data_IF_026270978621
#
_entry.id   IF_026270978621
#
_cell.length_a   1.000
_cell.length_b   1.000
_cell.length_c   1.000
_cell.angle_alpha   90.00
_cell.angle_beta   90.00
_cell.angle_gamma   90.00
#
_symmetry.space_group_name_H-M   'P 1'
#
loop_
_entity.id
_entity.type
_entity.pdbx_description
1 polymer ?
#
# COMPACT_ATOMS: atom_id res chain seq x y z
N UNK A 1 8.51 1.59 14.89
CA UNK A 1 7.53 0.20 15.16
C UNK A 1 6.37 0.76 15.82
N UNK A 2 4.66 0.97 15.10
CA UNK A 2 3.88 1.15 15.76
C UNK A 2 3.33 0.78 17.09
N UNK A 3 2.59 1.26 18.32
CA UNK A 3 2.52 0.89 19.18
C UNK A 3 1.04 0.27 18.88
N UNK A 4 1.52 -1.21 19.50
CA UNK A 4 0.71 -2.52 19.55
C UNK A 4 0.75 -3.45 18.41
N UNK A 5 1.70 -3.43 17.25
CA UNK A 5 1.96 -4.24 16.88
C UNK A 5 3.30 -5.20 17.15
N UNK A 6 2.79 -6.43 17.04
CA UNK A 6 4.35 -7.48 17.28
C UNK A 6 5.37 -7.31 16.46
N UNK A 7 6.87 -7.36 17.03
CA UNK A 7 7.87 -7.32 15.95
C UNK A 7 7.59 -8.66 15.36
N UNK A 8 7.50 -9.84 15.63
CA UNK A 8 7.44 -11.00 15.03
C UNK A 8 5.87 -10.82 14.19
N UNK A 9 5.48 -10.30 14.32
CA UNK A 9 4.08 -10.38 12.66
C UNK A 9 4.65 -9.42 12.06
N UNK A 10 5.72 -8.32 12.23
CA UNK A 10 6.11 -7.39 10.89
C UNK A 10 7.47 -8.36 10.23
N UNK A 11 7.89 -9.08 10.82
CA UNK A 11 9.00 -9.55 10.43
C UNK A 11 8.01 -11.36 9.51
N UNK A 12 6.94 -11.97 9.96
CA UNK A 12 6.59 -12.60 9.13
C UNK A 12 5.67 -11.69 7.91
N UNK A 13 5.35 -10.42 7.92
CA UNK A 13 5.00 -9.83 6.36
C UNK A 13 6.17 -9.29 5.73
N UNK A 14 7.45 -9.37 6.06
CA UNK A 14 8.20 -8.96 5.36
C UNK A 14 8.64 -10.32 5.03
N UNK A 15 8.56 -11.61 5.38
CA UNK A 15 9.01 -12.89 5.31
C UNK A 15 8.41 -13.00 3.69
N UNK A 16 6.95 -13.06 4.25
CA UNK A 16 5.56 -13.21 3.41
C UNK A 16 6.02 -12.68 1.68
N UNK A 17 6.02 -10.97 2.24
CA UNK A 17 6.23 -10.28 1.32
C UNK A 17 7.48 -10.73 0.16
N UNK A 18 8.49 -11.40 0.68
CA UNK A 18 9.84 -11.65 0.28
C UNK A 18 9.73 -13.17 -0.47
N UNK A 19 8.37 -13.99 -0.02
CA UNK A 19 7.96 -14.70 -1.03
C UNK A 19 7.72 -14.72 -1.72
N UNK A 20 6.20 -13.97 -2.16
CA UNK A 20 5.44 -13.27 -3.20
C UNK A 20 6.80 -13.03 -4.29
N UNK A 21 7.51 -12.10 -4.06
CA UNK A 21 8.85 -11.76 -5.06
C UNK A 21 9.72 -13.17 -5.40
N UNK A 22 9.79 -13.84 -4.83
CA UNK A 22 10.46 -15.45 -5.15
C UNK A 22 9.60 -15.92 -5.85
N UNK A 23 8.04 -16.18 -5.57
CA UNK A 23 7.56 -16.76 -6.78
C UNK A 23 7.04 -16.07 -7.92
N UNK A 24 6.89 -14.85 -8.19
CA UNK A 24 6.70 -14.15 -9.80
C UNK A 24 7.89 -13.52 -9.47
N UNK A 25 9.16 -13.93 -10.76
CA UNK A 25 10.13 -13.08 -11.35
C UNK A 25 9.88 -11.69 -11.98
N UNK A 26 8.48 -11.50 -12.28
CA UNK A 26 8.18 -9.98 -12.87
C UNK A 26 7.37 -9.47 -11.59
N UNK A 27 7.97 -9.17 -10.84
CA UNK A 27 7.07 -8.58 -10.02
C UNK A 27 8.67 -7.60 -8.78
N UNK A 28 7.97 -6.75 -8.36
CA UNK A 28 8.51 -5.85 -7.51
C UNK A 28 8.07 -5.53 -6.15
N UNK A 29 8.71 -6.15 -5.48
CA UNK A 29 8.25 -5.91 -3.82
C UNK A 29 8.81 -4.20 -3.42
N UNK A 30 7.50 -3.45 -3.29
CA UNK A 30 7.18 -1.91 -2.04
C UNK A 30 7.18 -1.74 -0.79
N UNK A 31 7.61 -1.71 -0.05
CA UNK A 31 7.67 -1.22 1.68
C UNK A 31 7.28 -0.04 1.58
N UNK A 32 5.62 -0.03 1.53
CA UNK A 32 4.88 0.96 1.53
C UNK A 32 4.79 2.27 3.77
N UNK A 33 5.27 3.23 3.80
CA UNK A 33 5.01 4.08 5.03
C UNK A 33 5.67 5.22 4.75
N UNK A 34 5.34 6.24 5.41
CA UNK A 34 6.27 7.55 5.67
C UNK A 34 6.30 7.65 7.24
N UNK A 35 7.21 8.59 7.28
CA UNK A 35 8.06 8.96 8.86
C UNK A 35 7.03 9.81 9.66
N UNK A 36 5.71 9.20 10.17
CA UNK A 36 5.21 9.51 10.51
C UNK A 36 4.71 10.11 12.46
N UNK A 37 6.17 9.30 12.88
CA UNK A 37 6.40 9.63 14.30
C UNK A 37 6.78 11.28 14.32
N UNK A 38 6.45 11.84 15.86
CA UNK A 38 7.31 13.09 15.80
C UNK A 38 8.03 13.23 16.82
N UNK A 39 9.12 14.40 16.65
CA UNK A 39 10.13 14.05 17.76
C UNK A 39 9.72 13.92 18.90
N UNK A 40 11.07 13.60 19.92
CA UNK A 40 12.09 13.37 19.44
C UNK A 40 12.68 12.07 18.55
N UNK A 41 11.76 11.49 17.91
CA UNK A 41 12.27 10.45 17.06
C UNK A 41 13.01 11.17 15.79
N UNK A 42 13.91 10.17 15.20
CA UNK A 42 14.48 10.90 13.38
C UNK A 42 12.99 10.60 13.00
N UNK A 43 12.99 11.39 11.42
CA UNK A 43 12.53 11.31 10.55
C UNK A 43 12.83 9.81 9.43
N UNK A 44 12.74 8.75 10.48
CA UNK A 44 13.11 7.83 9.33
C UNK A 44 12.18 7.04 9.23
N UNK A 45 11.29 6.82 7.50
CA UNK A 45 10.26 6.20 7.12
C UNK A 45 9.58 4.47 7.66
N UNK A 46 8.78 4.01 7.86
CA UNK A 46 8.20 3.26 7.80
C UNK A 46 8.10 1.94 7.24
N UNK A 47 8.62 2.85 5.70
CA UNK A 47 9.35 1.56 4.55
C UNK A 47 10.93 1.12 5.18
N UNK A 48 11.04 2.34 5.30
CA UNK A 48 13.01 2.28 5.26
C UNK A 48 13.08 1.35 6.79
N UNK A 49 12.25 1.39 7.37
CA UNK A 49 12.28 0.72 8.86
C UNK A 49 12.15 -0.55 8.21
N UNK A 50 11.25 -1.52 7.39
CA UNK A 50 10.90 -3.01 6.82
C UNK A 50 12.48 -3.13 6.10
N UNK A 51 12.52 -2.23 5.46
CA UNK A 51 13.53 -2.74 4.20
C UNK A 51 15.61 -3.34 5.29
N UNK A 52 15.43 -2.54 5.92
CA UNK A 52 16.41 -2.10 7.08
C UNK A 52 16.53 -3.76 7.94
N UNK A 53 15.24 -4.32 8.38
CA UNK A 53 14.26 -5.29 9.02
C UNK A 53 14.58 -6.59 8.37
N UNK A 54 14.35 -6.97 7.03
CA UNK A 54 14.79 -7.56 6.02
C UNK A 54 15.79 -7.79 5.43
N UNK A 55 16.86 -6.55 5.34
CA UNK A 55 18.13 -6.74 5.20
C UNK A 55 18.95 -7.54 6.23
N UNK A 56 18.45 -7.06 7.74
CA UNK A 56 19.03 -7.12 8.70
C UNK A 56 18.87 -9.06 8.97
N UNK A 57 17.67 -9.19 8.49
CA UNK A 57 17.60 -11.08 8.62
C UNK A 57 17.65 -11.42 7.53
N UNK A 58 18.69 -10.92 6.34
CA UNK A 58 19.41 -11.74 5.45
C UNK A 58 18.02 -12.17 4.41
N UNK A 59 16.79 -11.63 4.58
CA UNK A 59 15.80 -12.30 3.64
C UNK A 59 15.67 -11.43 1.74
N UNK A 60 16.73 -10.37 2.07
CA UNK A 60 17.03 -9.69 0.65
C UNK A 60 18.35 -9.64 0.64
N UNK A 61 19.39 -10.58 0.29
CA UNK A 61 20.77 -10.54 0.55
C UNK A 61 21.10 -9.27 -0.45
N UNK A 62 22.31 -8.85 -0.65
CA UNK A 62 22.58 -7.90 -1.32
C UNK A 62 23.71 -8.17 -2.44
N UNK A 63 22.78 -9.04 -3.73
CA UNK A 63 23.53 -9.75 -4.83
C UNK A 63 23.71 -8.82 -5.83
N UNK A 64 24.90 -9.18 -6.18
CA UNK A 64 25.10 -8.55 -7.68
C UNK A 64 23.92 -9.19 -8.78
N UNK A 65 24.22 -8.00 -9.67
CA UNK A 65 23.75 -9.42 -11.45
C UNK A 65 24.30 -10.10 -11.97
N UNK A 66 25.85 -9.81 -11.62
CA UNK A 66 26.57 -11.46 -12.32
C UNK A 66 26.15 -12.42 -11.52
N UNK A 67 25.87 -12.66 -10.24
CA UNK A 67 25.33 -13.59 -9.42
C UNK A 67 23.77 -13.69 -9.07
N UNK A 68 23.56 -13.22 -10.25
CA UNK A 68 21.55 -13.69 -9.64
C UNK A 68 21.45 -14.53 -10.46
N UNK A 69 20.76 -14.98 -9.83
CA UNK A 69 19.78 -16.25 -10.68
C UNK A 69 19.09 -16.56 -11.79
N UNK A 70 19.48 -17.45 -12.69
CA UNK A 70 19.04 -17.24 -13.69
C UNK A 70 17.19 -17.37 -14.04
N UNK A 71 16.46 -17.92 -12.85
CA UNK A 71 15.38 -17.51 -12.52
C UNK A 71 14.14 -16.34 -12.70
N UNK A 72 15.19 -15.38 -12.62
CA UNK A 72 15.00 -14.00 -12.66
C UNK A 72 15.74 -12.94 -13.56
N UNK A 73 15.41 -12.11 -14.03
CA UNK A 73 15.98 -10.68 -14.94
C UNK A 73 16.94 -9.72 -14.05
N UNK A 74 16.50 -10.30 -12.50
CA UNK A 74 17.24 -8.85 -11.51
C UNK A 74 17.04 -9.78 -9.90
N UNK A 75 18.05 -9.68 -9.32
CA UNK A 75 18.37 -10.22 -8.11
C UNK A 75 17.43 -9.33 -6.86
N UNK A 76 16.90 -10.16 -6.06
CA UNK A 76 15.98 -9.65 -5.41
C UNK A 76 16.00 -8.05 -4.84
N UNK A 77 17.01 -7.96 -4.23
CA UNK A 77 17.58 -6.97 -3.49
C UNK A 77 17.14 -5.16 -4.80
N UNK A 78 17.38 -5.60 -5.96
CA UNK A 78 17.41 -4.77 -7.28
C UNK A 78 16.04 -5.28 -7.22
N UNK A 79 14.96 -6.06 -7.04
CA UNK A 79 13.47 -5.93 -7.03
C UNK A 79 12.92 -5.68 -6.03
N UNK A 80 13.23 -4.76 -5.03
CA UNK A 80 12.90 -4.47 -3.89
C UNK A 80 13.06 -2.53 -3.89
N UNK A 81 12.62 -1.72 -3.23
CA UNK A 81 11.65 -0.64 -3.54
C UNK A 81 11.05 -0.10 -2.13
N UNK A 82 11.40 0.93 -1.57
CA UNK A 82 10.91 1.66 -0.57
C UNK A 82 9.78 3.18 -1.11
N UNK A 83 8.56 2.93 -0.54
CA UNK A 83 7.68 4.35 -0.97
C UNK A 83 7.77 4.53 0.40
N UNK A 84 8.27 6.45 1.21
CA UNK A 84 8.73 6.46 1.89
C UNK A 84 7.29 8.07 2.20
N UNK A 85 6.27 8.35 1.43
CA UNK A 85 5.62 9.33 1.72
C UNK A 85 4.03 8.37 2.12
N UNK A 86 3.78 7.87 2.11
CA UNK A 86 2.39 7.43 2.87
C UNK A 86 2.23 8.01 4.10
N UNK A 87 0.69 8.26 4.13
CA UNK A 87 0.36 8.50 5.61
C UNK A 87 -0.43 7.98 6.62
N UNK A 88 -1.09 7.17 5.81
CA UNK A 88 -2.41 6.11 5.63
C UNK A 88 -2.65 5.14 4.49
N UNK A 89 -3.58 4.28 4.43
CA UNK A 89 -3.82 2.86 4.06
C UNK A 89 -4.12 3.41 3.12
N UNK A 90 -4.56 4.31 2.51
CA UNK A 90 -5.34 4.66 1.23
C UNK A 90 -3.67 5.06 0.33
N UNK A 91 -2.84 5.80 0.68
CA UNK A 91 -1.84 6.49 0.32
C UNK A 91 -1.00 5.55 -0.15
N UNK A 92 -0.99 3.90 1.31
CA UNK A 92 0.06 2.92 0.81
C UNK A 92 -0.15 2.48 -0.03
N UNK A 93 -1.31 2.30 -0.53
CA UNK A 93 -2.26 1.44 -1.56
C UNK A 93 -1.38 2.36 -3.16
N UNK A 94 -2.28 3.47 -3.23
CA UNK A 94 -1.55 4.83 -4.24
C UNK A 94 -0.70 4.57 -4.44
N UNK A 95 0.20 5.49 -3.57
CA UNK A 95 1.85 5.47 -3.80
C UNK A 95 2.74 4.32 -4.22
N UNK A 96 2.03 2.98 -3.86
CA UNK A 96 2.82 1.95 -4.36
C UNK A 96 3.19 1.59 -5.88
N UNK A 97 1.71 2.14 -6.27
CA UNK A 97 1.47 1.96 -7.66
C UNK A 97 2.36 2.82 -8.50
N UNK A 98 2.23 4.00 -8.01
CA UNK A 98 2.99 5.11 -8.54
C UNK A 98 4.82 4.78 -8.05
N UNK A 99 4.90 4.19 -6.76
CA UNK A 99 6.32 3.95 -6.68
C UNK A 99 6.66 2.74 -7.53
N UNK A 100 5.84 1.95 -7.89
CA UNK A 100 5.91 0.37 -9.19
C UNK A 100 6.03 1.26 -10.17
N UNK A 101 5.33 2.07 -11.07
CA UNK A 101 5.82 3.33 -12.06
C UNK A 101 6.84 3.23 -12.23
N UNK A 102 7.05 4.48 -11.35
CA UNK A 102 8.46 4.90 -11.26
C UNK A 102 9.42 4.31 -11.67
N UNK A 103 9.73 2.99 -10.72
CA UNK A 103 10.89 1.87 -10.63
C UNK A 103 10.86 1.34 -11.81
N UNK A 104 9.79 0.92 -12.16
CA UNK A 104 9.20 -0.48 -13.66
C UNK A 104 9.64 0.09 -15.08
N UNK A 105 8.87 1.43 -15.19
CA UNK A 105 8.61 2.10 -15.77
C UNK A 105 7.31 1.73 -16.44
N UNK A 106 5.89 0.35 -15.83
CA UNK A 106 4.94 -0.21 -16.11
C UNK A 106 3.88 0.20 -15.40
N UNK A 107 2.71 -0.25 -15.46
CA UNK A 107 1.74 0.15 -14.05
C UNK A 107 1.51 -1.33 -14.00
N UNK A 108 1.67 -2.22 -12.77
CA UNK A 108 1.42 -3.08 -11.99
C UNK A 108 0.21 -3.82 -12.54
N UNK A 109 -0.09 -5.18 -13.01
CA UNK A 109 -1.02 -5.95 -13.65
C UNK A 109 -1.80 -6.33 -12.52
N UNK A 110 -0.94 -6.56 -11.49
CA UNK A 110 -1.41 -7.67 -10.36
C UNK A 110 -0.39 -6.75 -8.94
N UNK A 111 -1.25 -6.84 -7.91
CA UNK A 111 -1.14 -6.30 -7.04
C UNK A 111 -1.64 -6.67 -5.75
N UNK A 112 -0.42 -7.91 -4.94
CA UNK A 112 -0.75 -8.50 -4.01
C UNK A 112 -0.27 -7.86 -2.71
N UNK A 113 -1.14 -7.32 -1.63
CA UNK A 113 -0.86 -6.51 -0.61
C UNK A 113 -0.74 -7.55 0.53
N UNK A 114 0.42 -7.27 1.51
CA UNK A 114 0.63 -8.08 2.93
C UNK A 114 0.87 -7.06 3.58
N UNK A 115 -0.08 -7.57 4.67
CA UNK A 115 -0.60 -7.01 6.28
C UNK A 115 -1.36 -7.42 6.97
N UNK A 116 -1.99 -6.71 8.36
CA UNK A 116 -2.29 -7.09 9.12
C UNK A 116 -3.78 -7.92 8.84
N UNK A 117 -4.38 -8.81 8.79
CA UNK A 117 -5.80 -9.30 8.45
C UNK A 117 -7.14 -8.65 9.08
N UNK A 118 -7.07 -7.98 10.13
CA UNK A 118 -8.00 -6.95 10.00
C UNK A 118 -8.13 -5.97 9.35
N UNK A 119 -7.57 -5.56 8.34
CA UNK A 119 -7.71 -4.33 7.55
C UNK A 119 -7.93 -4.71 5.86
N UNK A 120 -8.26 -6.44 6.21
CA UNK A 120 -7.84 -6.96 4.65
C UNK A 120 -9.35 -6.35 3.62
N UNK A 121 -10.43 -5.99 4.18
CA UNK A 121 -11.78 -6.08 3.68
C UNK A 121 -11.76 -4.01 3.34
N UNK A 122 -11.08 -3.38 4.26
CA UNK A 122 -10.57 -1.72 3.80
C UNK A 122 -9.91 -1.87 2.61
N UNK A 123 -9.08 -2.76 2.44
CA UNK A 123 -8.15 -2.72 1.53
C UNK A 123 -8.54 -3.44 -0.13
N UNK A 124 -9.52 -4.60 0.39
CA UNK A 124 -10.06 -5.26 -0.82
C UNK A 124 -11.38 -4.62 -1.34
N UNK A 125 -12.47 -4.13 -0.34
CA UNK A 125 -13.40 -3.47 -0.96
C UNK A 125 -13.53 -2.00 -0.39
N UNK A 126 -12.84 -0.78 -0.11
CA UNK A 126 -12.89 0.13 -0.42
C UNK A 126 -11.52 0.79 -1.02
N UNK A 127 -10.10 0.45 -0.40
CA UNK A 127 -8.89 1.13 -1.45
C UNK A 127 -9.08 0.85 -2.51
N UNK A 128 -8.88 -0.54 -2.65
CA UNK A 128 -9.01 -0.80 -4.41
C UNK A 128 -10.01 -0.45 -5.17
N UNK A 129 -11.47 -0.43 -4.72
CA UNK A 129 -12.42 0.18 -4.97
C UNK A 129 -12.53 1.51 -5.46
N UNK A 130 -12.01 2.61 -4.20
CA UNK A 130 -11.71 3.63 -4.41
C UNK A 130 -10.58 4.45 -5.80
N UNK A 131 -9.68 3.37 -5.97
CA UNK A 131 -8.88 3.33 -7.23
C UNK A 131 -8.91 2.70 -8.29
N UNK A 132 -10.29 2.28 -8.15
CA UNK A 132 -11.00 1.27 -9.23
C UNK A 132 -10.12 0.09 -10.02
N UNK A 133 -9.02 -0.60 -9.50
CA UNK A 133 -8.52 -1.33 -9.67
C UNK A 133 -9.06 -2.69 -9.40
N UNK A 134 -8.37 -3.63 -10.73
CA UNK A 134 -9.47 -4.98 -10.82
C UNK A 134 -9.13 -5.64 -9.85
N UNK A 135 -10.85 -6.11 -9.22
CA UNK A 135 -10.96 -7.41 -8.21
C UNK A 135 -10.12 -8.55 -8.67
N UNK A 136 -10.18 -9.16 -9.73
CA UNK A 136 -9.80 -10.34 -10.23
C UNK A 136 -8.09 -10.10 -10.13
N UNK A 137 -7.34 -8.69 -10.26
CA UNK A 137 -5.96 -9.10 -10.30
C UNK A 137 -5.68 -8.41 -8.75
N UNK A 138 -6.38 -8.23 -7.62
CA UNK A 138 -5.75 -7.84 -6.72
C UNK A 138 -6.37 -8.96 -5.53
N UNK A 139 -4.84 -9.37 -4.83
CA UNK A 139 -5.12 -10.15 -3.86
C UNK A 139 -5.02 -9.64 -2.28
N UNK A 140 -5.21 -10.01 -1.20
CA UNK A 140 -4.66 -9.56 0.46
C UNK A 140 -4.21 -10.64 0.80
N UNK A 141 -2.82 -10.83 1.68
CA UNK A 141 -2.80 -11.92 2.27
C UNK A 141 -2.88 -11.25 4.07
N UNK A 142 -3.36 -11.61 4.91
CA UNK A 142 -3.52 -11.03 6.04
C UNK A 142 -3.01 -12.04 7.18
N UNK A 143 -2.34 -11.51 8.10
CA UNK A 143 -0.80 -12.08 8.90
C UNK A 143 -1.58 -11.62 10.27
N UNK A 144 -1.98 -12.02 11.05
CA UNK A 144 -2.21 -11.16 12.46
C UNK A 144 -1.23 -11.74 13.53
N UNK A 145 -1.09 -10.72 14.78
CA UNK A 145 -0.74 -11.16 16.17
C UNK A 145 -1.34 -12.29 16.34
N UNK A 146 -0.59 -13.00 17.52
CA UNK A 146 -0.59 -14.32 17.91
C UNK A 146 -1.72 -14.21 18.96
N UNK A 147 -2.72 -15.23 19.47
CA UNK A 147 -3.56 -14.97 20.39
C UNK A 147 -4.77 -13.95 19.90
N UNK A 148 -5.53 -13.61 20.66
CA UNK A 148 -6.91 -12.93 20.57
C UNK A 148 -6.45 -11.65 19.87
N UNK A 149 -7.30 -11.35 18.63
CA UNK A 149 -6.78 -10.10 17.94
C UNK A 149 -8.65 -9.60 17.83
N UNK A 150 -9.81 -9.73 18.40
CA UNK A 150 -11.22 -9.38 18.65
C UNK A 150 -11.16 -7.79 18.31
N UNK A 151 -10.33 -7.38 19.24
CA UNK A 151 -10.32 -5.62 19.61
C UNK A 151 -9.55 -4.82 18.74
N UNK A 152 -8.37 -5.59 17.95
CA UNK A 152 -8.32 -5.09 16.66
C UNK A 152 -9.08 -5.14 15.69
N UNK A 153 -9.91 -6.26 15.55
CA UNK A 153 -10.86 -5.78 14.42
C UNK A 153 -12.21 -5.01 14.51
N UNK A 154 -12.79 -5.15 16.01
CA UNK A 154 -13.03 -3.94 16.97
C UNK A 154 -12.83 -2.35 16.25
N UNK A 155 -11.51 -2.22 16.58
CA UNK A 155 -11.05 -0.89 16.59
C UNK A 155 -10.88 -0.97 14.57
N UNK A 156 -10.50 -1.27 14.28
CA UNK A 156 -10.35 -1.35 12.52
C UNK A 156 -11.39 -0.91 12.34
N UNK A 157 -13.13 -1.71 12.28
CA UNK A 157 -14.13 -0.74 11.83
C UNK A 157 -14.79 -0.06 12.24
N UNK A 158 -14.08 1.01 13.71
CA UNK A 158 -14.63 1.65 14.01
C UNK A 158 -13.89 2.70 13.69
N UNK A 159 -12.23 2.82 13.55
CA UNK A 159 -11.08 3.72 13.17
C UNK A 159 -10.68 4.30 12.46
N UNK A 160 -11.17 2.59 11.24
CA UNK A 160 -10.23 2.60 10.00
C UNK A 160 -11.67 2.25 8.58
N UNK A 161 -12.42 1.11 8.95
CA UNK A 161 -12.94 1.17 7.54
C UNK A 161 -14.09 1.88 7.50
N UNK A 162 -14.96 2.09 9.01
CA UNK A 162 -16.03 3.24 8.20
C UNK A 162 -15.73 4.45 8.08
N UNK A 163 -14.70 5.35 8.73
CA UNK A 163 -14.59 6.75 8.36
C UNK A 163 -13.71 6.60 6.77
N UNK A 164 -12.93 5.41 6.30
CA UNK A 164 -12.78 4.97 4.87
C UNK A 164 -13.78 5.18 3.75
N UNK A 165 -15.02 4.08 4.17
CA UNK A 165 -16.31 4.08 3.76
C UNK A 165 -16.99 5.55 3.58
N UNK A 166 -16.83 5.94 4.41
CA UNK A 166 -17.63 7.57 4.36
C UNK A 166 -16.46 8.33 3.25
N UNK A 167 -15.39 8.57 4.03
CA UNK A 167 -14.46 9.70 2.76
C UNK A 167 -13.82 8.57 2.30
N UNK A 168 -13.77 7.77 0.77
CA UNK A 168 -12.74 7.06 0.14
C UNK A 168 -11.72 7.31 -0.15
N UNK A 169 -11.36 8.28 -0.11
CA UNK A 169 -9.45 8.99 -0.60
C UNK A 169 -9.18 9.43 0.52
N UNK A 170 -9.63 9.18 2.03
CA UNK A 170 -9.51 10.15 3.19
C UNK A 170 -9.61 11.32 3.29
N UNK A 171 -9.68 12.29 2.54
CA UNK A 171 -9.59 13.33 2.17
C UNK A 171 -10.57 14.68 3.15
N UNK A 172 -10.90 14.00 4.23
CA UNK A 172 -12.04 14.75 4.87
C UNK A 172 -12.05 13.92 5.94
N UNK A 173 -12.11 15.23 7.13
CA UNK A 173 -12.41 14.71 8.74
C UNK A 173 -13.19 13.41 8.74
N UNK A 174 -12.17 12.51 10.14
CA UNK A 174 -11.11 12.06 10.83
C UNK A 174 -10.23 12.00 9.84
N UNK A 175 -10.26 11.64 8.60
CA UNK A 175 -8.73 11.43 7.91
C UNK A 175 -7.93 12.29 7.32
N UNK A 176 -8.63 13.31 7.54
CA UNK A 176 -7.76 14.15 6.89
C UNK A 176 -6.72 14.85 7.85
N UNK A 177 -7.51 15.19 9.01
CA UNK A 177 -6.63 15.58 10.41
C UNK A 177 -5.84 14.66 10.73
N UNK A 178 -6.04 12.93 10.50
CA UNK A 178 -4.95 11.95 11.26
C UNK A 178 -3.59 11.79 9.94
N UNK A 179 -3.81 12.34 8.74
CA UNK A 179 -3.25 12.26 8.08
C UNK A 179 -2.17 13.87 7.83
N UNK A 180 -2.68 14.76 8.58
CA UNK A 180 -1.68 16.23 8.84
C UNK A 180 -1.30 16.18 9.88
N UNK A 181 -1.50 15.06 11.19
CA UNK A 181 -0.87 15.37 12.14
C UNK A 181 -0.23 14.10 12.19
N UNK A 182 0.16 13.23 10.94
CA UNK A 182 1.04 12.33 10.70
C UNK A 182 2.08 12.79 9.91
N UNK A 183 2.44 14.26 9.54
CA UNK A 183 3.44 14.65 8.64
C UNK A 183 4.13 15.88 9.23
N UNK A 184 4.58 15.22 11.02
CA UNK A 184 5.31 15.54 11.39
C UNK A 184 6.76 16.79 10.56
N UNK A 185 7.44 16.19 9.97
CA UNK A 185 8.21 16.88 8.61
C UNK A 185 8.15 17.89 8.00
N UNK A 186 6.53 17.71 7.40
CA UNK A 186 6.42 18.12 6.08
C UNK A 186 7.01 17.71 4.69
N UNK A 187 6.75 16.59 4.89
CA UNK A 187 7.53 15.73 2.96
C UNK A 187 6.21 15.88 2.19
N UNK A 188 6.67 15.92 1.16
CA UNK A 188 5.45 15.61 0.15
C UNK A 188 5.96 14.48 -1.33
N UNK A 189 5.05 13.84 -1.70
CA UNK A 189 5.32 13.24 -2.63
C UNK A 189 5.60 13.46 -3.73
N UNK A 190 6.80 12.90 -4.60
CA UNK A 190 6.97 13.24 -5.94
C UNK A 190 6.08 13.00 -7.07
N UNK A 191 5.39 12.54 -6.60
CA UNK A 191 4.33 11.47 -7.99
C UNK A 191 3.40 12.58 -8.37
N UNK A 192 3.44 13.57 -8.77
CA UNK A 192 3.18 14.67 -9.65
C UNK A 192 3.63 15.05 -10.28
N UNK A 193 5.14 14.82 -10.46
CA UNK A 193 5.95 14.94 -11.26
C UNK A 193 6.25 13.64 -12.18
N UNK A 194 6.60 12.77 -11.19
CA UNK A 194 7.21 11.26 -11.99
C UNK A 194 5.80 10.53 -12.58
N UNK A 195 4.59 10.77 -12.03
CA UNK A 195 3.49 9.92 -12.39
C UNK A 195 1.87 11.08 -12.43
N UNK A 196 2.22 11.81 -13.62
CA UNK A 196 1.39 12.92 -13.34
C UNK A 196 -0.19 12.41 -14.11
N UNK A 197 -0.20 11.34 -15.19
CA UNK A 197 -0.99 10.52 -14.53
C UNK A 197 -2.11 10.40 -14.34
N UNK A 198 -1.83 10.01 -12.57
CA UNK A 198 -2.92 10.00 -11.64
C UNK A 198 -2.67 11.12 -10.96
N UNK A 199 -2.18 12.41 -11.10
CA UNK A 199 -2.68 13.82 -10.71
C UNK A 199 -4.29 13.83 -10.03
N UNK A 200 -5.18 13.75 -11.16
CA UNK A 200 -6.97 13.83 -11.16
C UNK A 200 -7.12 12.98 -9.94
N UNK A 201 -6.21 11.85 -9.64
CA UNK A 201 -6.70 10.85 -8.50
C UNK A 201 -6.08 11.11 -7.30
N UNK A 202 -4.85 11.58 -7.39
CA UNK A 202 -3.81 12.04 -5.92
C UNK A 202 -4.95 13.55 -5.22
N UNK A 203 -5.72 14.42 -6.37
CA UNK A 203 -6.76 15.37 -5.80
C UNK A 203 -7.80 15.10 -5.59
N UNK A 204 -8.27 13.83 -5.60
CA UNK A 204 -9.90 13.32 -6.01
C UNK A 204 -10.31 13.21 -4.65
N UNK A 205 -11.51 14.04 -4.00
CA UNK A 205 -12.22 14.40 -2.71
C UNK A 205 -13.43 14.17 -2.62
N UNK A 206 -14.22 12.84 -2.93
CA UNK A 206 -15.41 12.86 -3.38
C UNK A 206 -16.11 13.63 -1.95
N UNK A 207 -17.59 13.86 -2.41
CA UNK A 207 -18.32 14.15 -1.10
C UNK A 207 -18.55 13.09 -0.10
N UNK A 208 -18.57 13.53 1.14
CA UNK A 208 -18.88 13.06 2.47
C UNK A 208 -19.97 11.63 1.84
N UNK A 209 -19.75 10.23 1.78
CA UNK A 209 -20.83 9.32 1.85
C UNK A 209 -21.69 8.89 3.25
N UNK A 210 -22.58 8.78 2.64
CA UNK A 210 -23.52 8.68 4.06
C UNK A 210 -23.43 6.97 4.64
N UNK A 211 -23.61 6.50 5.29
CA UNK A 211 -23.14 5.29 5.78
C UNK A 211 -24.69 4.64 6.42
N UNK A 212 -25.13 3.72 6.36
CA UNK A 212 -26.45 2.97 6.28
C UNK A 212 -26.54 1.99 6.69
N UNK A 213 -27.33 1.18 7.50
CA UNK A 213 -27.23 0.09 8.17
C UNK A 213 -26.48 -0.15 9.88
N UNK A 214 -26.36 -1.81 10.32
CA UNK A 214 -25.48 -1.48 11.41
C UNK A 214 -24.08 -1.53 11.58
N UNK A 215 -23.43 -0.97 12.42
CA UNK A 215 -21.90 -0.63 12.23
C UNK A 215 -20.70 -2.20 13.11
N UNK A 216 -21.35 -3.65 12.34
CA UNK A 216 -21.12 -4.50 12.33
C UNK A 216 -19.95 -5.26 11.41
N UNK A 217 -19.33 -5.94 11.29
CA UNK A 217 -18.34 -6.41 10.52
C UNK A 217 -19.34 -7.56 9.50
N UNK A 218 -20.23 -8.39 10.18
CA UNK A 218 -21.41 -9.00 9.38
C UNK A 218 -21.84 -8.01 8.24
N UNK A 219 -22.70 -6.82 8.47
CA UNK A 219 -23.33 -6.06 8.26
C UNK A 219 -22.60 -5.30 6.75
N UNK A 220 -20.86 -5.73 6.96
CA UNK A 220 -20.34 -4.78 5.91
C UNK A 220 -19.28 -5.91 5.05
N UNK A 221 -19.42 -7.07 4.93
CA UNK A 221 -18.82 -7.86 4.13
C UNK A 221 -19.29 -7.77 3.25
N UNK A 222 -20.51 -7.25 2.65
CA UNK A 222 -20.85 -6.89 1.39
C UNK A 222 -20.48 -5.67 0.22
N UNK A 223 -20.46 -4.69 1.45
CA UNK A 223 -20.11 -3.45 0.98
C UNK A 223 -18.69 -3.28 -0.08
N UNK A 224 -19.25 -2.51 -1.01
CA UNK A 224 -17.80 -1.84 -2.19
C UNK A 224 -18.21 -0.35 -2.24
N UNK A 225 -16.90 -0.21 -1.84
CA UNK A 225 -16.56 1.38 -1.83
C UNK A 225 -16.71 2.02 -2.76
N UNK A 226 -17.00 3.90 -2.80
CA UNK A 226 -16.76 4.46 -3.87
C UNK A 226 -15.74 4.37 -4.90
N UNK A 227 -15.83 4.69 -5.86
CA UNK A 227 -15.04 4.40 -7.38
C UNK A 227 -14.44 5.67 -7.76
N UNK A 228 -12.92 6.08 -7.82
CA UNK A 228 -12.32 7.04 -8.36
C UNK A 228 -13.24 7.36 -9.92
N UNK A 229 -14.10 9.08 -10.02
CA UNK A 229 -15.02 8.41 -11.65
C UNK A 229 -13.92 9.06 -12.91
N UNK A 230 -13.18 9.49 -12.76
CA UNK A 230 -12.04 9.44 -13.66
C UNK A 230 -11.57 8.44 -14.50
N UNK A 231 -10.83 8.48 -15.69
CA UNK A 231 -9.78 7.79 -16.07
C UNK A 231 -8.58 7.29 -14.98
N UNK A 232 -8.08 5.96 -15.17
CA UNK A 232 -7.06 5.34 -14.23
C UNK A 232 -6.11 4.55 -15.44
N UNK A 233 -5.12 4.39 -15.18
CA UNK A 233 -3.92 3.81 -15.97
C UNK A 233 -4.39 2.55 -16.65
N UNK A 234 -4.63 1.80 -16.04
CA UNK A 234 -5.41 0.08 -15.69
C UNK A 234 -6.71 0.07 -16.40
N UNK A 235 -7.48 0.78 -16.60
CA UNK A 235 -8.69 0.75 -17.27
C UNK A 235 -8.07 0.30 -18.95
N UNK A 236 -6.71 0.76 -19.04
CA UNK A 236 -6.55 0.22 -20.67
C UNK A 236 -5.98 -1.13 -20.61
N UNK A 237 -6.22 -2.28 -21.51
CA UNK A 237 -5.67 -3.59 -21.30
C UNK A 237 -4.34 -3.73 -22.06
N UNK A 238 -4.41 -2.76 -23.17
CA UNK A 238 -3.43 -2.48 -23.88
C UNK A 238 -2.27 -1.28 -23.43
N UNK A 239 -1.26 -1.59 -22.37
CA UNK A 239 -0.05 -0.21 -21.77
C UNK A 239 0.19 0.30 -22.94
N UNK A 240 -0.03 1.91 -23.15
CA UNK A 240 0.88 2.16 -24.53
C UNK A 240 1.81 2.57 -23.83
N UNK A 241 3.34 1.66 -24.52
CA UNK A 241 4.42 1.33 -23.90
C UNK A 241 4.78 3.00 -25.11
N UNK A 242 5.38 4.19 -24.42
CA UNK A 242 5.93 5.37 -25.22
C UNK A 242 7.14 5.13 -25.70
N UNK A 243 7.78 5.13 -26.72
CA UNK A 243 8.46 5.07 -27.23
C UNK A 243 10.45 5.43 -26.88
N UNK A 244 10.47 5.65 -25.91
CA UNK A 244 11.31 5.76 -24.77
C UNK A 244 11.77 4.30 -24.38
N UNK A 245 10.80 3.81 -24.42
CA UNK A 245 11.10 1.98 -23.88
C UNK A 245 12.20 1.33 -25.10
N UNK A 246 11.93 1.19 -26.08
CA UNK A 246 12.57 0.57 -27.59
C UNK A 246 13.81 0.34 -27.82
N UNK A 247 14.77 1.84 -27.11
CA UNK A 247 15.95 1.91 -27.39
C UNK A 247 17.06 1.11 -26.01
#
# INVERSE_FOLDING_TARGET
MQKGGSVKTYVKHIERGVDELNADPKSLLVFSGGATRHPPSPPIPEALSYYRLAMALSLIPSTSIADSPKTAPLPLNLRTATEEYALDSYQNLLFSIARFKEVTGNWPRKITVVGYGMKRLRFENLHRAALRFPSSAFHYIGIDDAGDTSAHYAGELKYGYLPFLSSPSGCHPPLSIKRLLRNPYARYHPYFTSCPELADLFEWCPAIQSIKGEETWEARNSDVGMGYPGRVPWDDKEQVTWDRERD
#
